data_IF_591665535544
#
_entry.id   IF_591665535544
#
_cell.length_a   1.000
_cell.length_b   1.000
_cell.length_c   1.000
_cell.angle_alpha   90.00
_cell.angle_beta   90.00
_cell.angle_gamma   90.00
#
_symmetry.space_group_name_H-M   'P 1'
#
loop_
_entity.id
_entity.type
_entity.pdbx_description
1 polymer ?
#
# COMPACT_ATOMS: atom_id res chain seq x y z
N UNK A 1 -12.62 -23.91 2.19
CA UNK A 1 -11.58 -23.34 3.17
C UNK A 1 -9.80 -22.57 2.04
N UNK A 2 -9.45 -23.75 1.48
CA UNK A 2 -8.34 -23.35 0.80
C UNK A 2 -8.61 -22.58 -0.37
N UNK A 3 -9.49 -23.18 -0.94
CA UNK A 3 -9.87 -22.10 -2.67
C UNK A 3 -10.80 -20.91 -2.55
N UNK A 4 -11.46 -21.06 -1.14
CA UNK A 4 -12.68 -19.78 -1.42
C UNK A 4 -12.73 -18.64 -0.24
N UNK A 5 -11.53 -19.27 0.41
CA UNK A 5 -11.53 -18.53 1.76
C UNK A 5 -12.59 -18.49 3.03
N UNK A 6 -13.50 -19.71 2.77
CA UNK A 6 -14.54 -19.76 3.37
C UNK A 6 -14.16 -20.03 5.21
N UNK A 7 -14.15 -19.41 5.84
CA UNK A 7 -14.27 -19.79 7.59
C UNK A 7 -14.78 -21.12 7.55
N UNK A 8 -13.50 -21.94 8.92
CA UNK A 8 -14.19 -22.98 9.13
C UNK A 8 -15.57 -22.68 10.17
N UNK A 9 -14.93 -22.10 11.46
CA UNK A 9 -16.28 -21.63 12.08
C UNK A 9 -17.42 -21.39 11.39
N UNK A 10 -17.31 -20.73 10.04
CA UNK A 10 -19.05 -20.31 9.99
C UNK A 10 -19.60 -21.40 9.30
N UNK A 11 -18.63 -21.91 8.79
CA UNK A 11 -19.27 -23.46 8.29
C UNK A 11 -19.96 -24.35 9.18
N UNK A 12 -19.44 -24.66 10.30
CA UNK A 12 -19.83 -25.14 11.52
C UNK A 12 -20.61 -24.33 12.07
N UNK A 13 -20.93 -23.25 12.26
CA UNK A 13 -22.13 -22.28 12.55
C UNK A 13 -23.45 -22.68 11.52
N UNK A 14 -23.35 -22.48 10.58
CA UNK A 14 -24.13 -22.87 9.19
C UNK A 14 -24.71 -24.40 9.60
N UNK A 15 -23.71 -24.77 9.76
CA UNK A 15 -23.91 -26.45 9.55
C UNK A 15 -25.19 -26.97 11.22
N UNK A 16 -24.74 -26.27 12.00
CA UNK A 16 -25.22 -26.07 13.30
C UNK A 16 -26.75 -26.18 13.07
N UNK A 17 -27.28 -25.11 12.70
CA UNK A 17 -28.30 -24.79 11.98
C UNK A 17 -29.16 -25.88 11.03
N UNK A 18 -28.69 -26.56 10.57
CA UNK A 18 -29.13 -27.83 9.43
C UNK A 18 -28.97 -29.24 10.49
N UNK A 19 -28.67 -29.09 11.96
CA UNK A 19 -28.40 -30.35 12.42
C UNK A 19 -26.90 -30.90 11.95
N UNK A 20 -26.41 -30.30 10.93
CA UNK A 20 -25.19 -31.45 10.86
C UNK A 20 -23.66 -31.03 11.06
N UNK A 21 -22.89 -32.12 11.51
CA UNK A 21 -21.75 -31.55 11.46
C UNK A 21 -20.57 -31.39 10.70
N UNK A 22 -19.16 -31.41 10.96
CA UNK A 22 -17.94 -31.06 10.00
C UNK A 22 -16.91 -32.42 10.86
N UNK A 23 -16.36 -33.32 9.77
CA UNK A 23 -15.63 -33.87 10.48
C UNK A 23 -13.91 -33.49 10.84
N UNK A 24 -13.80 -32.34 11.65
CA UNK A 24 -12.64 -31.84 11.63
C UNK A 24 -11.69 -32.65 12.06
N UNK A 25 -11.40 -33.42 12.42
CA UNK A 25 -10.18 -34.41 12.32
C UNK A 25 -9.52 -34.92 10.58
N UNK A 26 -10.56 -34.62 9.84
CA UNK A 26 -10.20 -35.07 8.44
C UNK A 26 -10.15 -34.03 8.20
N UNK A 27 -10.65 -33.06 8.25
CA UNK A 27 -10.28 -31.68 7.77
C UNK A 27 -8.68 -30.91 7.57
N UNK A 28 -8.42 -30.82 9.39
CA UNK A 28 -7.11 -31.13 9.66
C UNK A 28 -6.26 -32.02 9.10
N UNK A 29 -6.50 -33.27 8.48
CA UNK A 29 -5.89 -34.09 7.52
C UNK A 29 -5.63 -33.47 6.38
N UNK A 30 -6.64 -33.37 5.51
CA UNK A 30 -6.56 -32.67 3.88
C UNK A 30 -6.12 -31.13 3.80
N UNK A 31 -5.80 -30.18 5.39
CA UNK A 31 -5.42 -28.96 5.38
C UNK A 31 -3.25 -29.15 5.82
N UNK A 32 -3.09 -30.20 6.03
CA UNK A 32 -1.49 -31.21 6.44
C UNK A 32 -1.29 -31.09 5.48
N UNK A 33 -2.16 -32.27 4.92
CA UNK A 33 -1.45 -32.92 3.14
C UNK A 33 -1.75 -31.52 2.08
N UNK A 34 -2.08 -30.72 1.84
CA UNK A 34 -2.50 -29.16 1.39
C UNK A 34 -1.52 -28.81 1.52
N UNK A 35 -0.61 -28.46 2.90
CA UNK A 35 0.32 -27.73 2.93
C UNK A 35 1.73 -28.74 2.67
N UNK A 36 1.49 -29.70 3.19
CA UNK A 36 3.07 -30.47 2.61
C UNK A 36 3.24 -30.68 0.70
N UNK A 37 1.94 -30.57 0.19
CA UNK A 37 1.77 -30.56 -0.83
C UNK A 37 2.29 -28.91 -1.47
N UNK A 38 1.83 -28.31 -1.27
CA UNK A 38 2.02 -26.64 -1.27
C UNK A 38 3.72 -26.23 -1.19
N UNK A 39 4.58 -26.96 -0.22
CA UNK A 39 5.57 -27.43 0.24
C UNK A 39 6.57 -28.21 -0.99
N UNK A 40 5.74 -29.35 -1.09
CA UNK A 40 6.36 -30.33 -2.37
C UNK A 40 6.62 -29.31 -3.88
N UNK A 41 5.18 -29.05 -4.05
CA UNK A 41 5.54 -28.17 -5.28
C UNK A 41 5.36 -26.58 -5.41
N UNK A 42 5.98 -26.20 -4.57
CA UNK A 42 6.45 -25.04 -4.27
C UNK A 42 8.37 -25.47 -4.63
N UNK A 43 8.64 -25.30 -5.70
CA UNK A 43 9.56 -24.88 -6.44
C UNK A 43 10.34 -23.59 -5.99
N UNK A 44 10.76 -23.75 -4.62
CA UNK A 44 11.44 -22.95 -3.99
C UNK A 44 12.25 -21.87 -4.86
N UNK A 45 12.05 -20.59 -5.43
CA UNK A 45 12.94 -19.81 -5.85
C UNK A 45 14.31 -20.07 -4.83
N UNK A 46 15.26 -20.55 -5.42
CA UNK A 46 16.62 -20.63 -5.02
C UNK A 46 17.03 -19.99 -3.58
N UNK A 47 15.88 -20.49 -3.00
CA UNK A 47 15.93 -19.69 -1.15
C UNK A 47 16.44 -20.74 -0.36
N UNK A 48 16.35 -22.04 -0.85
CA UNK A 48 16.61 -22.92 0.33
C UNK A 48 18.08 -23.43 -0.06
N UNK A 49 18.67 -22.72 -1.27
CA UNK A 49 20.51 -23.28 -1.25
C UNK A 49 21.34 -21.77 -1.07
N UNK A 50 20.33 -20.71 -0.65
CA UNK A 50 20.93 -19.02 -0.06
C UNK A 50 20.75 -19.31 1.47
N UNK A 51 19.94 -19.96 1.95
CA UNK A 51 19.63 -20.19 2.88
C UNK A 51 20.50 -20.76 3.87
N UNK A 52 21.59 -21.74 3.66
CA UNK A 52 22.75 -22.50 3.58
C UNK A 52 24.07 -21.38 3.65
N UNK A 53 24.24 -20.91 2.40
CA UNK A 53 25.05 -20.07 2.43
C UNK A 53 25.19 -19.11 3.71
N UNK A 54 24.15 -18.68 4.45
CA UNK A 54 23.75 -17.42 5.60
C UNK A 54 24.48 -17.87 6.60
N UNK A 55 24.07 -19.41 7.06
CA UNK A 55 24.61 -20.21 8.01
C UNK A 55 26.26 -20.35 8.21
N UNK A 56 26.49 -20.80 6.81
CA UNK A 56 27.71 -20.75 7.16
C UNK A 56 28.66 -19.52 6.54
N UNK A 57 28.36 -18.58 6.87
CA UNK A 57 28.91 -16.88 6.85
C UNK A 57 28.97 -17.05 8.39
N UNK A 58 27.29 -16.85 9.00
CA UNK A 58 27.21 -16.73 10.15
C UNK A 58 28.44 -17.43 11.26
N UNK A 59 28.30 -18.40 11.12
CA UNK A 59 29.15 -19.87 11.84
C UNK A 59 30.45 -18.85 11.96
N UNK A 60 30.94 -18.44 10.47
CA UNK A 60 32.43 -17.67 10.86
C UNK A 60 32.56 -16.49 11.14
N UNK A 61 31.90 -15.78 10.95
CA UNK A 61 31.75 -14.74 11.40
C UNK A 61 31.33 -13.75 12.43
N UNK A 62 30.09 -14.72 13.22
CA UNK A 62 29.39 -13.96 14.12
C UNK A 62 27.91 -13.14 13.86
N UNK A 63 28.05 -12.59 14.94
CA UNK A 63 26.49 -11.21 14.32
C UNK A 63 27.24 -10.11 13.87
N UNK A 64 26.88 -9.00 13.45
CA UNK A 64 27.44 -7.65 13.08
C UNK A 64 26.73 -7.36 14.16
N UNK A 65 27.46 -5.91 14.52
CA UNK A 65 27.10 -5.17 15.76
C UNK A 65 26.12 -3.79 14.95
N UNK A 66 24.99 -3.44 15.19
CA UNK A 66 24.04 -2.38 14.91
C UNK A 66 24.22 -1.03 15.66
N UNK A 67 24.68 -0.12 15.04
CA UNK A 67 25.59 1.41 15.25
C UNK A 67 24.32 2.13 15.22
N UNK A 68 23.37 2.12 14.49
CA UNK A 68 22.46 2.82 13.47
C UNK A 68 21.48 3.38 14.24
N UNK A 69 20.70 3.09 16.26
CA UNK A 69 20.39 3.72 16.61
C UNK A 69 20.96 5.23 17.30
N UNK A 70 22.10 5.59 17.24
CA UNK A 70 22.94 6.54 17.73
C UNK A 70 23.60 7.19 17.02
N UNK A 71 24.35 6.57 15.85
CA UNK A 71 25.34 6.66 14.48
C UNK A 71 24.51 6.78 13.21
N UNK A 72 24.45 7.62 12.29
CA UNK A 72 24.66 7.87 11.29
C UNK A 72 25.63 7.44 9.78
N UNK A 73 26.89 7.78 10.81
CA UNK A 73 27.96 6.80 10.17
C UNK A 73 29.17 6.19 11.11
N UNK A 74 29.69 5.08 10.69
CA UNK A 74 30.78 4.37 11.31
C UNK A 74 31.53 3.42 10.70
N UNK A 75 33.10 3.41 11.20
CA UNK A 75 33.64 2.77 10.40
C UNK A 75 33.63 1.13 10.39
N UNK A 76 34.20 0.05 9.77
CA UNK A 76 33.93 -1.00 9.89
C UNK A 76 35.37 -1.94 9.39
N UNK A 77 35.23 -3.35 9.51
CA UNK A 77 36.23 -4.26 8.48
C UNK A 77 35.26 -5.13 7.58
N UNK A 78 35.98 -4.95 6.40
CA UNK A 78 34.75 -5.82 5.52
C UNK A 78 35.29 -7.34 5.98
N UNK A 79 34.32 -8.00 6.42
CA UNK A 79 34.13 -9.56 6.94
C UNK A 79 34.13 -10.62 5.75
N UNK A 80 33.12 -10.54 4.70
CA UNK A 80 32.72 -11.23 3.54
C UNK A 80 31.89 -10.54 2.73
N UNK A 81 32.32 -10.79 1.12
CA UNK A 81 31.91 -10.04 0.29
C UNK A 81 31.42 -11.44 -0.62
N UNK A 82 30.07 -11.24 -1.63
CA UNK A 82 29.66 -11.91 -2.45
C UNK A 82 29.48 -11.25 -3.75
N UNK A 83 29.09 -12.07 -4.65
CA UNK A 83 28.74 -11.76 -6.13
C UNK A 83 28.08 -13.43 -6.67
N UNK A 84 27.14 -13.01 -7.15
CA UNK A 84 26.08 -13.87 -7.53
C UNK A 84 25.48 -15.23 -6.62
N UNK A 85 25.50 -14.54 -5.06
CA UNK A 85 25.40 -15.18 -4.15
C UNK A 85 26.94 -16.60 -3.60
N UNK A 86 27.83 -16.15 -4.37
CA UNK A 86 28.95 -16.76 -3.69
C UNK A 86 29.81 -15.71 -3.29
N UNK A 87 30.34 -16.61 -2.31
CA UNK A 87 31.60 -15.72 -1.61
C UNK A 87 33.04 -15.32 -2.77
N UNK A 88 33.32 -14.42 -3.02
CA UNK A 88 34.26 -13.83 -3.86
C UNK A 88 35.54 -12.91 -2.72
N UNK A 89 36.92 -13.34 -3.51
CA UNK A 89 38.23 -12.44 -2.43
C UNK A 89 37.59 -10.82 -2.66
N UNK A 90 37.61 -10.36 -4.00
CA UNK A 90 37.31 -9.10 -4.20
C UNK A 90 36.44 -8.76 -5.34
N UNK A 91 35.54 -7.91 -4.84
CA UNK A 91 34.35 -6.99 -5.83
C UNK A 91 34.93 -5.33 -6.69
N UNK A 92 34.72 -5.48 -7.78
CA UNK A 92 35.81 -4.97 -8.79
C UNK A 92 34.46 -3.29 -9.57
N UNK A 93 34.86 -2.59 -9.44
CA UNK A 93 34.13 -1.41 -10.12
C UNK A 93 33.03 -2.18 -11.45
N UNK A 94 32.00 -1.42 -11.43
CA UNK A 94 30.81 -1.52 -12.00
C UNK A 94 29.85 -3.37 -11.41
N UNK A 95 30.65 -3.68 -10.53
CA UNK A 95 29.93 -5.25 -9.97
C UNK A 95 29.56 -4.85 -8.99
N UNK A 96 28.02 -5.46 -9.08
CA UNK A 96 26.99 -5.98 -8.33
C UNK A 96 27.29 -6.56 -7.37
N UNK A 97 26.93 -6.45 -5.52
CA UNK A 97 27.23 -7.75 -4.94
C UNK A 97 27.09 -7.23 -3.36
N UNK A 98 27.60 -7.74 -2.99
CA UNK A 98 27.41 -7.73 -0.93
C UNK A 98 28.55 -7.66 -0.56
N UNK A 99 28.22 -6.80 0.80
CA UNK A 99 29.40 -6.48 1.76
C UNK A 99 28.62 -6.78 2.68
N UNK A 100 29.62 -7.72 3.85
CA UNK A 100 28.95 -7.97 4.98
C UNK A 100 29.98 -7.17 5.78
N UNK A 101 29.66 -6.10 6.98
CA UNK A 101 30.86 -5.85 8.10
C UNK A 101 30.93 -6.67 9.22
N UNK A 102 31.87 -6.15 10.08
CA UNK A 102 31.54 -5.89 11.68
C UNK A 102 30.32 -6.08 12.44
N UNK A 103 30.79 -4.10 11.87
CA UNK A 103 29.90 -3.20 12.24
C UNK A 103 29.27 -2.25 11.76
N UNK A 104 27.98 -1.93 11.43
CA UNK A 104 26.95 -0.56 10.86
C UNK A 104 25.80 0.02 11.24
N UNK A 105 25.96 1.18 10.54
CA UNK A 105 25.30 2.27 10.86
C UNK A 105 23.90 1.45 10.38
N UNK A 106 23.78 0.67 8.68
CA UNK A 106 22.98 0.85 8.15
C UNK A 106 21.61 -0.12 8.90
N UNK A 107 20.44 0.21 9.28
CA UNK A 107 19.44 -0.60 9.55
C UNK A 107 19.00 -1.78 8.04
N UNK A 108 19.06 -2.57 8.68
CA UNK A 108 18.54 -4.07 8.15
C UNK A 108 17.43 -4.41 8.14
N UNK A 109 16.06 -4.51 7.00
CA UNK A 109 14.72 -4.64 6.85
C UNK A 109 14.29 -5.30 7.85
N UNK A 110 13.65 -4.84 8.92
CA UNK A 110 12.76 -5.96 9.46
C UNK A 110 11.58 -5.23 10.32
N UNK A 111 10.70 -5.84 10.75
CA UNK A 111 9.18 -5.22 11.33
C UNK A 111 8.37 -4.50 10.50
N UNK A 112 8.63 -4.50 8.91
CA UNK A 112 7.98 -3.72 7.88
C UNK A 112 8.81 -2.41 7.75
N UNK A 113 9.74 -1.56 8.52
CA UNK A 113 10.99 -0.51 8.39
C UNK A 113 11.59 -1.33 6.97
N UNK A 114 11.39 -1.03 5.80
CA UNK A 114 12.71 -0.88 5.02
C UNK A 114 14.47 -0.43 5.18
N UNK A 115 15.26 -1.49 4.76
CA UNK A 115 16.43 -1.68 4.62
C UNK A 115 17.11 0.12 4.43
N UNK A 116 18.10 0.50 4.61
CA UNK A 116 18.57 2.09 4.61
C UNK A 116 19.08 2.06 3.18
N UNK A 117 19.57 3.36 2.55
CA UNK A 117 20.35 3.36 1.69
C UNK A 117 21.83 3.92 2.02
N UNK A 118 22.74 4.03 1.06
CA UNK A 118 23.88 5.02 1.55
C UNK A 118 25.23 4.42 0.52
N UNK A 119 26.34 4.86 1.57
CA UNK A 119 27.64 4.35 1.05
C UNK A 119 28.22 3.97 1.64
N UNK A 120 29.10 2.99 1.40
CA UNK A 120 30.82 2.47 1.83
C UNK A 120 31.91 2.76 1.46
N UNK A 121 32.93 3.40 1.69
CA UNK A 121 33.57 4.03 1.21
C UNK A 121 35.08 3.31 2.08
N UNK A 122 36.06 3.15 0.96
CA UNK A 122 37.64 3.28 1.48
C UNK A 122 38.50 4.00 0.60
N UNK A 123 40.14 4.22 0.46
CA UNK A 123 40.81 4.30 -0.59
C UNK A 123 40.44 4.03 -1.76
N UNK A 124 40.20 4.77 -2.91
CA UNK A 124 40.09 5.00 -4.17
C UNK A 124 38.51 3.99 -4.37
N UNK A 125 38.13 3.43 -3.42
CA UNK A 125 36.63 2.64 -3.04
C UNK A 125 35.45 3.28 -2.80
N UNK A 126 34.34 3.22 -3.96
CA UNK A 126 32.77 3.76 -3.57
C UNK A 126 32.06 2.36 -4.01
N UNK A 127 31.24 2.42 -2.90
CA UNK A 127 30.10 1.49 -3.23
C UNK A 127 28.81 1.99 -2.62
N UNK A 128 28.04 1.64 -3.59
CA UNK A 128 26.69 2.60 -3.42
C UNK A 128 25.93 1.21 -2.85
N UNK A 129 25.25 1.52 -1.81
CA UNK A 129 23.73 0.92 -0.75
C UNK A 129 22.72 0.69 -1.44
N UNK A 130 22.21 0.09 -1.80
CA UNK A 130 21.03 -0.02 -2.65
C UNK A 130 19.79 -0.60 -1.50
N UNK A 131 20.20 -1.28 -1.05
CA UNK A 131 19.40 -1.90 -0.04
C UNK A 131 20.20 -2.65 1.58
N UNK A 132 19.84 -2.80 2.44
CA UNK A 132 20.07 -3.76 3.68
C UNK A 132 19.07 -4.53 4.01
N UNK A 133 19.66 -6.17 3.92
CA UNK A 133 18.66 -7.21 4.41
C UNK A 133 19.02 -8.26 6.13
N UNK A 134 18.69 -8.16 6.94
CA UNK A 134 18.91 -8.84 7.95
C UNK A 134 18.46 -10.22 7.77
N UNK A 135 19.43 -11.09 7.84
CA UNK A 135 19.75 -12.93 7.65
C UNK A 135 20.02 -13.24 9.13
N UNK A 136 19.58 -14.34 9.27
CA UNK A 136 19.70 -14.92 10.42
C UNK A 136 19.29 -14.57 11.93
N UNK A 137 18.22 -13.03 11.56
CA UNK A 137 18.13 -12.29 12.77
C UNK A 137 19.40 -11.08 13.42
N UNK A 138 20.60 -11.17 12.80
CA UNK A 138 21.85 -10.14 13.23
C UNK A 138 22.99 -10.18 11.96
N UNK A 139 22.65 -11.15 11.31
CA UNK A 139 23.96 -10.74 10.27
C UNK A 139 23.52 -10.12 9.27
N UNK A 140 23.80 -8.30 9.27
CA UNK A 140 23.26 -7.41 8.42
C UNK A 140 24.51 -7.56 6.66
N UNK A 141 23.61 -7.47 5.55
CA UNK A 141 24.23 -7.95 4.25
C UNK A 141 23.54 -6.44 3.43
N UNK A 142 24.78 -5.62 3.03
CA UNK A 142 24.60 -4.64 2.83
C UNK A 142 24.66 -4.99 0.54
N UNK A 143 23.42 -4.58 0.49
CA UNK A 143 23.73 -5.18 -1.27
C UNK A 143 23.72 -3.80 -1.89
N UNK A 144 24.53 -3.59 -3.03
CA UNK A 144 24.64 -2.74 -3.86
C UNK A 144 25.29 -2.79 -5.18
N UNK A 145 25.84 -1.75 -5.30
CA UNK A 145 27.22 -2.00 -6.40
C UNK A 145 28.27 -0.49 -6.38
N UNK A 146 29.58 -1.60 -6.99
CA UNK A 146 30.84 -0.57 -7.40
C UNK A 146 31.06 0.37 -8.25
N UNK A 147 30.68 1.52 -7.50
CA UNK A 147 30.95 2.71 -8.37
C UNK A 147 32.28 3.17 -9.12
N UNK A 148 33.34 2.70 -7.83
CA UNK A 148 34.65 3.03 -8.29
C UNK A 148 35.54 1.92 -7.05
N UNK A 149 36.67 1.61 -8.06
CA UNK A 149 37.80 0.82 -7.57
C UNK A 149 37.38 -0.60 -7.42
N UNK A 150 38.26 -1.09 -5.96
CA UNK A 150 38.16 -2.02 -5.44
C UNK A 150 38.17 -2.48 -4.30
N UNK A 151 37.44 -3.07 -3.52
CA UNK A 151 37.64 -3.76 -2.30
C UNK A 151 37.79 -5.13 -2.51
N UNK A 152 38.72 -5.80 -0.88
CA UNK A 152 38.86 -6.73 -0.48
C UNK A 152 38.72 -7.36 0.78
N UNK A 153 38.45 -8.52 1.33
CA UNK A 153 38.33 -9.05 2.74
C UNK A 153 39.24 -8.42 3.18
N UNK A 154 39.10 -8.09 5.03
CA UNK A 154 39.87 -7.64 5.56
C UNK A 154 40.17 -5.85 5.62
N UNK A 155 40.14 -5.51 4.69
CA UNK A 155 39.90 -3.77 4.45
C UNK A 155 38.78 -3.06 5.18
N UNK A 156 39.28 -1.73 6.15
CA UNK A 156 39.25 -1.27 6.61
C UNK A 156 38.01 -0.06 5.61
N UNK A 157 36.63 0.28 6.19
CA UNK A 157 35.46 0.74 5.35
C UNK A 157 34.99 2.08 5.99
N UNK A 158 34.63 3.08 5.55
CA UNK A 158 33.67 4.19 6.06
C UNK A 158 32.16 3.80 6.02
N UNK A 159 31.23 3.41 6.48
CA UNK A 159 29.87 3.20 6.56
C UNK A 159 29.45 4.77 6.19
N UNK A 160 28.06 5.15 5.28
CA UNK A 160 27.19 6.20 5.77
C UNK A 160 26.25 6.23 5.11
N UNK A 161 24.84 6.21 6.30
CA UNK A 161 23.87 6.06 5.20
C UNK A 161 23.08 7.36 4.93
N UNK A 162 22.61 7.39 3.93
CA UNK A 162 21.56 8.77 3.21
C UNK A 162 20.62 9.31 4.46
N UNK A 163 21.20 10.20 4.88
CA UNK A 163 20.79 10.53 6.44
C UNK A 163 19.13 10.96 5.80
N UNK A 164 18.49 11.40 5.31
CA UNK A 164 17.68 12.27 4.54
C UNK A 164 16.53 11.11 4.67
N UNK A 165 16.91 10.18 3.77
CA UNK A 165 15.85 9.08 3.64
C UNK A 165 15.52 8.28 5.20
N UNK A 166 16.54 8.21 6.06
CA UNK A 166 16.20 8.09 7.77
C UNK A 166 15.63 8.57 8.16
N UNK A 167 15.57 9.74 8.15
CA UNK A 167 14.70 10.38 8.82
C UNK A 167 13.46 10.76 8.64
N UNK A 168 13.32 10.17 7.05
CA UNK A 168 11.59 10.31 6.29
C UNK A 168 11.07 9.43 7.10
N UNK A 169 12.04 8.03 7.25
CA UNK A 169 11.72 6.73 7.42
C UNK A 169 11.36 6.80 8.69
N UNK A 170 12.28 7.09 9.48
CA UNK A 170 11.89 7.22 11.17
C UNK A 170 10.70 8.08 11.49
N UNK A 171 10.17 8.77 10.80
CA UNK A 171 8.91 9.86 10.92
C UNK A 171 8.37 8.90 10.66
N UNK A 172 7.93 8.05 9.46
CA UNK A 172 6.87 7.24 9.14
C UNK A 172 6.51 6.32 10.12
N UNK A 173 7.73 5.42 10.68
CA UNK A 173 7.72 4.27 11.82
C UNK A 173 6.97 5.35 13.34
N UNK A 174 7.73 6.47 13.59
CA UNK A 174 6.69 6.76 14.89
C UNK A 174 5.20 7.42 14.63
N UNK A 175 4.85 7.42 13.44
CA UNK A 175 3.66 8.18 12.98
C UNK A 175 3.13 6.64 12.96
N UNK A 176 3.24 5.68 12.62
CA UNK A 176 2.72 4.18 12.30
C UNK A 176 2.23 3.46 14.03
N UNK A 177 2.97 3.77 14.84
CA UNK A 177 3.15 3.56 16.36
C UNK A 177 1.71 4.53 16.67
N UNK A 178 1.94 5.88 16.63
CA UNK A 178 0.48 6.67 16.91
C UNK A 178 -0.66 6.22 16.09
N UNK A 179 -0.23 5.79 14.96
CA UNK A 179 -1.93 5.66 14.11
C UNK A 179 -2.34 4.22 14.77
N UNK A 180 -1.67 3.46 15.33
CA UNK A 180 -1.80 2.17 15.76
C UNK A 180 -2.34 2.53 16.99
N UNK A 181 -2.20 3.37 17.96
CA UNK A 181 -2.74 3.59 19.34
C UNK A 181 -4.01 4.56 18.70
N UNK A 182 -4.43 5.39 18.17
CA UNK A 182 -4.97 5.61 18.21
C UNK A 182 -6.43 5.16 17.10
N UNK A 183 -6.28 3.71 16.21
CA UNK A 183 -7.00 3.17 15.59
C UNK A 183 -7.51 2.52 17.11
N UNK A 184 -6.77 1.88 18.21
CA UNK A 184 -6.93 1.41 19.23
C UNK A 184 -7.98 2.16 20.13
N UNK A 185 -7.88 3.16 20.35
CA UNK A 185 -8.64 4.23 20.74
C UNK A 185 -10.07 4.63 19.95
N UNK A 186 -10.07 4.40 19.22
CA UNK A 186 -10.94 4.93 18.59
C UNK A 186 -12.42 3.98 18.15
N UNK A 187 -11.24 2.78 17.56
CA UNK A 187 -12.17 1.41 17.55
C UNK A 187 -12.12 0.24 18.36
N UNK A 188 -11.42 0.78 19.42
CA UNK A 188 -11.58 -0.66 20.53
C UNK A 188 -10.05 -1.79 20.42
N UNK A 189 -10.01 -2.52 21.25
CA UNK A 189 -8.77 -3.13 21.41
C UNK A 189 -8.77 -4.58 20.63
N UNK A 190 -9.30 -4.80 19.56
CA UNK A 190 -9.48 -5.74 18.68
C UNK A 190 -8.39 -5.43 17.88
N UNK A 191 -8.38 -4.15 17.77
CA UNK A 191 -7.33 -3.50 16.50
C UNK A 191 -5.58 -4.13 17.17
N UNK A 192 -5.42 -5.15 15.82
CA UNK A 192 -3.88 -5.86 16.46
C UNK A 192 -3.44 -5.86 14.85
N UNK A 193 -1.94 -5.43 14.88
CA UNK A 193 -1.25 -5.09 13.64
C UNK A 193 -1.17 -6.40 12.75
N UNK A 194 -1.62 -6.85 11.38
CA UNK A 194 -1.41 -7.57 10.75
C UNK A 194 0.15 -7.39 9.59
N UNK A 195 0.67 -6.42 9.90
CA UNK A 195 1.39 -6.08 8.39
C UNK A 195 1.12 -4.78 8.81
N UNK A 196 2.85 -4.21 8.07
CA UNK A 196 3.17 -3.07 8.23
C UNK A 196 4.42 -2.90 6.82
N UNK A 197 4.55 -1.61 6.71
CA UNK A 197 5.17 -1.44 5.70
C UNK A 197 5.64 0.31 5.83
N UNK A 198 7.10 0.65 6.21
CA UNK A 198 7.18 1.88 6.15
C UNK A 198 8.52 2.13 5.89
N UNK A 199 8.10 3.44 4.69
CA UNK A 199 8.70 3.75 3.40
C UNK A 199 9.27 5.43 3.70
N UNK A 200 10.33 5.43 3.35
CA UNK A 200 10.30 7.40 3.58
C UNK A 200 9.78 8.19 2.38
N UNK A 201 8.59 7.38 1.85
CA UNK A 201 7.44 8.11 1.00
C UNK A 201 6.20 8.00 1.75
N UNK A 202 6.13 7.14 2.28
CA UNK A 202 4.50 6.35 3.03
C UNK A 202 4.63 5.49 4.30
N UNK A 203 3.87 5.11 4.72
CA UNK A 203 3.70 4.09 5.56
C UNK A 203 2.29 3.41 5.27
N UNK A 204 2.15 2.42 5.36
CA UNK A 204 1.36 1.16 4.99
C UNK A 204 1.14 0.25 6.54
N UNK A 205 -0.54 0.32 6.70
CA UNK A 205 -0.79 -0.50 8.07
C UNK A 205 -1.89 -1.27 7.88
N UNK A 206 -1.54 -2.95 8.39
CA UNK A 206 -2.47 -3.55 8.09
C UNK A 206 -2.83 -4.14 9.40
N UNK A 207 -4.06 -4.12 9.87
CA UNK A 207 -4.46 -4.59 11.02
C UNK A 207 -6.31 -5.08 11.21
N UNK A 208 -6.86 -5.99 12.16
CA UNK A 208 -7.57 -6.72 12.25
C UNK A 208 -8.81 -5.48 12.49
N UNK A 209 -9.95 -5.60 11.58
CA UNK A 209 -11.27 -4.94 11.56
C UNK A 209 -11.74 -5.34 10.72
N UNK A 210 -13.20 -5.50 10.93
CA UNK A 210 -14.31 -5.80 10.26
C UNK A 210 -14.87 -5.45 9.10
N UNK A 211 -15.04 -3.58 9.34
CA UNK A 211 -16.11 -2.90 9.35
C UNK A 211 -15.15 -1.93 8.08
N UNK A 212 -15.97 -1.34 7.27
CA UNK A 212 -15.60 0.41 6.53
C UNK A 212 -14.71 0.93 7.94
N UNK A 213 -14.09 2.05 7.84
CA UNK A 213 -13.76 3.14 8.77
C UNK A 213 -14.79 3.97 8.73
N UNK A 214 -15.69 4.77 9.28
CA UNK A 214 -16.67 6.02 8.85
C UNK A 214 -15.84 7.05 8.51
N UNK A 215 -15.87 8.07 7.99
CA UNK A 215 -14.89 9.76 7.92
C UNK A 215 -14.54 10.22 9.21
N UNK A 216 -16.08 10.15 10.28
CA UNK A 216 -15.97 11.27 11.09
C UNK A 216 -15.08 10.21 12.33
N UNK A 217 -14.41 9.17 11.87
CA UNK A 217 -14.24 8.14 12.99
C UNK A 217 -12.19 7.91 12.34
N UNK A 218 -12.29 7.87 10.69
CA UNK A 218 -10.73 8.65 10.56
C UNK A 218 -10.22 10.23 10.79
N UNK A 219 -11.32 10.55 11.22
CA UNK A 219 -11.09 12.20 11.46
C UNK A 219 -10.99 12.32 12.61
N UNK A 220 -10.87 11.54 13.44
CA UNK A 220 -11.33 11.18 14.85
C UNK A 220 -9.51 10.79 15.37
N UNK A 221 -8.78 9.81 14.40
CA UNK A 221 -8.22 9.00 14.49
C UNK A 221 -7.00 10.05 13.70
N UNK A 222 -6.98 10.47 12.89
CA UNK A 222 -6.09 11.49 12.36
C UNK A 222 -5.45 12.54 13.66
N UNK A 223 -6.74 13.34 13.92
CA UNK A 223 -6.84 13.97 15.22
C UNK A 223 -5.83 13.70 16.05
N UNK A 224 -5.91 12.30 16.83
CA UNK A 224 -5.30 12.25 18.01
C UNK A 224 -3.51 11.98 17.13
N UNK A 225 -3.02 11.63 16.41
CA UNK A 225 -1.97 11.79 15.61
C UNK A 225 -1.86 12.90 15.75
N UNK A 226 -1.99 13.84 14.83
CA UNK A 226 -1.63 15.32 14.69
C UNK A 226 -1.63 16.19 16.16
N UNK A 227 -2.11 16.18 17.28
CA UNK A 227 -2.47 16.16 18.49
C UNK A 227 -1.17 15.50 19.42
N UNK A 228 -0.77 14.75 18.93
CA UNK A 228 0.24 13.75 19.72
C UNK A 228 1.71 14.49 18.80
N UNK A 229 1.59 14.77 17.76
CA UNK A 229 2.88 15.72 16.93
C UNK A 229 2.69 16.79 17.17
N UNK A 230 1.76 17.50 17.88
CA UNK A 230 2.20 19.34 18.44
C UNK A 230 2.58 19.04 19.40
N UNK A 231 2.65 18.46 20.51
CA UNK A 231 3.21 18.42 21.65
C UNK A 231 4.28 18.36 21.84
N UNK A 232 4.94 17.80 20.87
CA UNK A 232 6.50 17.96 20.79
C UNK A 232 7.36 17.35 21.78
N UNK A 233 6.39 16.26 21.67
CA UNK A 233 7.04 15.20 23.28
C UNK A 233 8.44 14.19 22.84
N UNK A 234 9.20 13.98 23.41
CA UNK A 234 10.40 13.15 23.42
C UNK A 234 10.09 11.97 23.37
N UNK A 235 10.32 11.32 22.51
CA UNK A 235 10.38 9.69 21.92
C UNK A 235 11.28 8.96 23.08
N UNK A 236 11.32 8.19 23.70
CA UNK A 236 11.50 7.30 24.69
C UNK A 236 12.11 5.80 24.59
N UNK A 237 13.22 5.51 24.26
CA UNK A 237 13.72 3.92 24.32
C UNK A 237 14.45 3.60 26.02
N UNK A 238 13.38 2.70 26.40
CA UNK A 238 14.24 1.48 26.92
C UNK A 238 14.12 0.04 26.67
N UNK A 239 15.67 -0.51 27.33
CA UNK A 239 16.16 -1.84 27.46
C UNK A 239 15.44 -2.31 28.49
N UNK A 240 14.48 -3.71 28.64
CA UNK A 240 14.26 -4.37 29.68
C UNK A 240 14.06 -5.88 29.58
N UNK A 241 13.64 -6.52 30.19
CA UNK A 241 13.07 -7.93 30.00
C UNK A 241 11.23 -7.62 29.41
N UNK A 242 11.38 -8.79 28.81
CA UNK A 242 10.19 -9.03 28.27
C UNK A 242 8.92 -8.82 29.14
N UNK A 243 8.84 -9.26 30.28
CA UNK A 243 8.00 -9.38 31.54
C UNK A 243 8.25 -8.47 31.91
N UNK A 244 8.84 -7.16 32.37
CA UNK A 244 9.05 -5.61 32.82
C UNK A 244 8.18 -5.07 31.91
N UNK A 245 8.90 -5.34 30.26
CA UNK A 245 7.72 -4.47 29.57
C UNK A 245 6.21 -4.67 29.64
N UNK A 246 5.97 -5.94 29.61
CA UNK A 246 4.40 -5.69 29.76
C UNK A 246 3.80 -5.31 31.40
N UNK A 247 4.62 -5.59 32.33
CA UNK A 247 3.99 -4.66 33.58
C UNK A 247 4.08 -3.37 33.35
N UNK A 248 5.13 -2.47 32.63
CA UNK A 248 4.93 -1.20 31.74
C UNK A 248 4.08 -1.18 31.07
N UNK A 249 2.77 -1.58 30.38
CA UNK A 249 2.23 -1.46 29.63
C UNK A 249 2.09 -1.80 28.12
N UNK A 250 3.83 -2.49 27.99
CA UNK A 250 4.04 -2.31 26.27
C UNK A 250 3.17 -3.31 25.86
N UNK A 251 2.67 -2.59 24.22
CA UNK A 251 2.26 -3.67 23.84
C UNK A 251 3.11 -4.47 23.04
N UNK A 252 2.92 -6.04 23.34
CA UNK A 252 3.68 -6.75 22.77
C UNK A 252 3.51 -7.68 21.07
N UNK A 253 3.45 -7.59 20.45
CA UNK A 253 3.11 -8.67 19.11
C UNK A 253 2.74 -9.45 19.84
N UNK A 254 1.83 -10.37 19.32
CA UNK A 254 1.47 -11.87 19.15
C UNK A 254 2.25 -12.28 18.81
N UNK A 255 2.99 -13.63 18.62
CA UNK A 255 3.83 -14.48 17.68
C UNK A 255 5.24 -13.92 17.88
N UNK A 256 5.56 -13.29 18.29
CA UNK A 256 7.27 -13.58 18.01
C UNK A 256 7.74 -13.67 18.94
N UNK A 257 8.78 -14.23 18.78
CA UNK A 257 9.91 -14.53 19.75
C UNK A 257 11.16 -13.27 20.38
N UNK A 258 10.56 -12.86 21.62
CA UNK A 258 11.63 -11.75 22.05
C UNK A 258 13.05 -12.94 22.71
N UNK A 259 14.11 -11.94 22.71
CA UNK A 259 15.26 -12.41 23.06
C UNK A 259 15.02 -12.36 24.65
N UNK A 260 16.16 -12.47 25.24
CA UNK A 260 16.10 -12.11 27.18
C UNK A 260 16.11 -10.63 27.04
N UNK A 261 16.23 -9.29 26.47
CA UNK A 261 16.04 -8.10 26.75
C UNK A 261 15.56 -7.48 25.29
N UNK A 262 14.53 -6.71 25.34
CA UNK A 262 13.59 -6.17 24.26
C UNK A 262 13.79 -5.15 25.13
N UNK A 263 13.55 -3.89 23.06
CA UNK A 263 13.87 -2.70 23.16
C UNK A 263 12.08 -2.07 23.12
N UNK A 264 11.86 -1.47 24.04
CA UNK A 264 10.53 -0.25 24.54
C UNK A 264 10.68 0.64 24.16
N UNK A 265 9.81 1.34 22.91
CA UNK A 265 9.34 2.47 22.85
C UNK A 265 8.52 3.06 23.33
N UNK A 266 8.36 4.26 24.27
CA UNK A 266 7.63 5.06 24.29
C UNK A 266 7.46 6.41 23.84
N UNK A 267 6.30 7.10 23.65
CA UNK A 267 5.70 8.02 22.83
C UNK A 267 4.82 8.82 23.06
N UNK A 268 4.70 10.25 22.62
CA UNK A 268 3.24 10.66 23.05
C UNK A 268 3.12 11.39 24.49
N UNK A 269 2.90 12.59 24.75
CA UNK A 269 2.66 12.97 25.98
C UNK A 269 0.94 12.69 26.31
N UNK A 270 0.51 11.67 27.21
CA UNK A 270 -1.13 11.83 27.50
C UNK A 270 -1.22 12.10 28.97
N UNK A 271 -0.39 13.13 29.79
CA UNK A 271 -0.57 13.40 30.95
C UNK A 271 0.40 12.50 32.09
N UNK A 272 -0.38 11.79 32.70
CA UNK A 272 0.76 10.43 33.66
C UNK A 272 1.53 9.62 32.58
N UNK A 273 1.33 9.35 32.19
CA UNK A 273 1.54 8.26 30.92
C UNK A 273 1.84 8.60 29.41
N UNK A 274 2.52 7.33 28.25
CA UNK A 274 2.51 7.62 27.41
C UNK A 274 1.07 7.49 26.37
N UNK A 275 1.32 8.06 25.70
CA UNK A 275 0.22 7.89 24.72
C UNK A 275 0.03 6.71 23.47
N UNK A 276 1.67 6.09 23.22
CA UNK A 276 1.84 4.91 22.79
C UNK A 276 3.15 4.22 23.23
N UNK A 277 3.13 3.18 23.80
CA UNK A 277 3.53 1.99 24.62
C UNK A 277 3.88 0.81 24.11
N UNK A 278 5.30 0.39 22.59
CA UNK A 278 5.24 -0.84 22.28
C UNK A 278 6.71 -1.61 22.36
N UNK A 279 6.40 -2.57 21.88
CA UNK A 279 7.60 -3.25 21.99
C UNK A 279 8.30 -3.20 20.44
N UNK A 280 9.75 -2.47 20.25
CA UNK A 280 9.82 -2.39 18.83
C UNK A 280 11.46 -1.75 18.55
N UNK A 281 12.25 -2.67 17.41
CA UNK A 281 13.67 -2.64 17.37
C UNK A 281 13.64 -1.59 16.06
N UNK A 282 12.70 -1.02 15.45
CA UNK A 282 13.22 -0.03 14.85
C UNK A 282 13.82 1.13 15.04
N UNK A 283 13.85 1.95 13.73
CA UNK A 283 14.76 3.55 13.98
C UNK A 283 13.73 4.68 14.09
N UNK A 284 13.62 5.57 14.85
CA UNK A 284 12.51 6.14 15.46
C UNK A 284 12.92 8.02 15.75
N UNK A 285 11.95 8.95 15.54
CA UNK A 285 12.51 10.56 15.54
C UNK A 285 12.56 10.27 17.32
N UNK A 286 13.36 11.48 17.34
CA UNK A 286 13.89 11.70 19.08
C UNK A 286 12.65 12.78 19.56
N UNK A 287 11.67 13.40 18.73
CA UNK A 287 10.93 14.18 19.24
C UNK A 287 9.53 14.04 18.64
N UNK A 288 8.11 13.65 19.11
CA UNK A 288 7.32 13.68 17.93
C UNK A 288 6.74 14.34 17.39
N UNK A 289 7.19 15.77 17.25
CA UNK A 289 7.28 16.99 16.43
C UNK A 289 7.94 16.79 15.32
N UNK A 290 9.35 15.67 14.92
CA UNK A 290 9.92 15.38 13.84
C UNK A 290 8.52 14.75 12.50
N UNK A 291 8.19 14.15 13.23
CA UNK A 291 6.99 13.59 11.93
C UNK A 291 6.31 14.57 11.15
N UNK A 292 5.75 15.82 11.73
CA UNK A 292 5.15 16.74 10.96
C UNK A 292 3.36 16.03 10.61
N UNK A 293 2.87 17.30 9.82
CA UNK A 293 1.22 16.89 9.44
C UNK A 293 1.22 15.76 8.84
N UNK A 294 0.55 14.98 9.74
CA UNK A 294 -0.21 13.59 9.25
C UNK A 294 -1.43 13.49 8.73
N UNK A 295 -1.91 12.47 7.77
CA UNK A 295 -2.97 12.30 6.84
C UNK A 295 -3.24 10.86 6.19
N UNK A 296 -4.58 10.09 6.82
CA UNK A 296 -4.68 9.24 6.36
C UNK A 296 -4.84 9.03 4.99
N UNK A 297 -4.68 8.54 3.50
CA UNK A 297 -4.92 8.91 2.03
C UNK A 297 -5.46 7.99 1.83
N UNK A 298 -5.86 7.03 2.23
CA UNK A 298 -6.56 5.30 1.45
C UNK A 298 -6.64 5.01 2.92
N UNK A 299 -7.98 4.38 2.43
CA UNK A 299 -8.69 3.01 3.49
C UNK A 299 -9.13 1.53 2.40
N UNK A 300 -8.57 0.59 2.54
CA UNK A 300 -9.05 -0.31 1.82
C UNK A 300 -9.23 -2.02 2.81
N UNK A 301 -10.14 -3.43 2.18
CA UNK A 301 -10.12 -4.72 2.88
C UNK A 301 -8.77 -5.21 2.04
N UNK A 302 -8.12 -6.26 2.48
CA UNK A 302 -7.35 -7.06 1.93
C UNK A 302 -7.50 -8.44 2.04
N UNK A 303 -8.07 -8.72 3.33
CA UNK A 303 -8.55 -10.23 3.52
C UNK A 303 -10.07 -9.98 4.89
N UNK A 304 -10.81 -11.08 4.88
CA UNK A 304 -11.14 -11.10 5.79
C UNK A 304 -11.01 -11.22 6.74
N UNK A 305 -11.62 -9.42 7.55
CA UNK A 305 -11.02 -9.35 8.94
C UNK A 305 -9.91 -8.35 9.17
N UNK A 306 -9.57 -7.95 7.70
CA UNK A 306 -8.06 -7.42 7.77
C UNK A 306 -8.46 -5.76 7.13
N UNK A 307 -8.14 -4.65 7.71
CA UNK A 307 -8.56 -3.61 7.00
C UNK A 307 -6.85 -3.08 6.74
N UNK A 308 -6.62 -2.33 5.77
CA UNK A 308 -5.43 -1.31 5.37
C UNK A 308 -5.33 0.18 5.38
N UNK A 309 -4.77 1.16 6.12
CA UNK A 309 -4.66 2.34 5.65
C UNK A 309 -3.14 2.35 5.00
N UNK A 310 -3.20 3.57 4.15
CA UNK A 310 -2.21 3.93 3.94
C UNK A 310 -2.27 5.56 4.48
N UNK A 311 -1.05 6.22 4.68
CA UNK A 311 -0.90 7.56 5.29
C UNK A 311 0.40 8.40 4.78
N UNK A 312 0.11 9.68 4.69
CA UNK A 312 1.69 10.64 4.39
C UNK A 312 1.97 11.50 5.13
N UNK A 313 2.67 12.25 4.79
CA UNK A 313 2.95 13.49 6.34
C UNK A 313 3.83 14.29 5.61
N UNK A 314 3.98 15.39 6.09
CA UNK A 314 4.39 17.14 5.75
C UNK A 314 4.76 16.84 4.19
N UNK A 315 5.92 17.26 3.95
CA UNK A 315 6.19 17.36 2.35
C UNK A 315 5.64 16.30 1.32
N UNK A 316 5.72 15.23 1.52
CA UNK A 316 4.82 13.90 0.67
C UNK A 316 2.96 13.94 0.70
N UNK A 317 2.95 15.07 1.58
CA UNK A 317 1.29 14.49 1.73
C UNK A 317 0.91 15.90 0.96
N UNK A 318 1.97 17.16 1.18
CA UNK A 318 1.68 18.70 0.30
C UNK A 318 1.46 18.39 -1.05
N UNK A 319 2.68 17.14 -1.60
CA UNK A 319 2.82 17.07 -2.74
C UNK A 319 1.71 16.36 -3.57
N UNK A 320 1.41 15.25 -2.91
CA UNK A 320 0.08 14.49 -2.92
C UNK A 320 -0.97 15.35 -3.28
N UNK A 321 -1.08 16.50 -2.16
CA UNK A 321 -2.98 17.01 -1.53
C UNK A 321 -2.47 17.87 -3.00
N UNK A 322 -1.33 18.84 -3.06
CA UNK A 322 -1.54 19.74 -4.69
C UNK A 322 -1.39 18.71 -5.97
N UNK A 323 -0.63 18.02 -6.40
CA UNK A 323 -0.94 16.78 -7.27
C UNK A 323 -3.12 16.41 -7.42
N UNK A 324 -3.12 16.52 -6.56
CA UNK A 324 -4.68 15.89 -6.43
C UNK A 324 -5.62 16.78 -6.71
N UNK A 325 -5.60 18.20 -6.36
CA UNK A 325 -5.84 19.46 -7.02
C UNK A 325 -5.81 19.68 -8.23
N UNK A 326 -4.69 19.70 -9.15
CA UNK A 326 -3.90 19.93 -10.11
C UNK A 326 -5.12 19.15 -10.77
N UNK A 327 -4.99 17.66 -11.01
CA UNK A 327 -6.00 16.20 -11.39
C UNK A 327 -7.18 16.66 -11.61
N UNK A 328 -7.91 17.77 -10.38
CA UNK A 328 -8.59 17.84 -10.30
C UNK A 328 -9.83 19.26 -10.99
N UNK A 329 -8.63 19.77 -11.14
CA UNK A 329 -9.08 21.73 -11.83
C UNK A 329 -8.71 20.84 -13.10
N UNK A 330 -7.70 20.17 -13.87
CA UNK A 330 -7.49 19.46 -15.39
C UNK A 330 -9.01 18.89 -15.59
N UNK A 331 -9.72 18.12 -14.52
CA UNK A 331 -10.82 17.02 -14.93
C UNK A 331 -11.99 18.31 -14.78
N UNK A 332 -12.15 19.13 -14.26
CA UNK A 332 -13.10 20.16 -14.15
C UNK A 332 -12.86 21.01 -15.65
N UNK A 333 -11.74 21.52 -15.86
CA UNK A 333 -11.95 22.42 -17.54
C UNK A 333 -11.86 21.19 -18.94
N UNK A 334 -12.00 20.33 -18.78
CA UNK A 334 -12.41 19.54 -19.95
C UNK A 334 -13.64 18.98 -19.16
N UNK A 335 -14.32 18.52 -18.67
CA UNK A 335 -15.74 18.72 -18.29
C UNK A 335 -16.31 19.94 -18.60
N UNK A 336 -15.87 21.23 -18.53
CA UNK A 336 -17.03 22.48 -18.87
C UNK A 336 -16.33 22.31 -20.46
N UNK A 337 -15.30 22.18 -21.22
CA UNK A 337 -15.07 22.22 -22.73
C UNK A 337 -16.58 20.93 -23.44
N UNK A 338 -16.47 19.83 -22.77
CA UNK A 338 -17.75 18.86 -23.07
C UNK A 338 -18.95 19.54 -23.12
N UNK A 339 -19.19 20.39 -22.14
CA UNK A 339 -20.52 20.50 -21.70
C UNK A 339 -20.84 21.61 -22.47
N UNK A 340 -19.77 22.20 -22.61
CA UNK A 340 -19.84 23.95 -24.24
C UNK A 340 -20.01 23.26 -25.63
N UNK A 341 -19.23 21.96 -25.46
CA UNK A 341 -19.95 21.36 -27.01
C UNK A 341 -20.86 20.70 -27.05
N UNK A 342 -21.27 19.80 -25.96
CA UNK A 342 -22.42 19.51 -25.57
C UNK A 342 -23.39 20.26 -26.46
N UNK A 343 -23.73 21.44 -25.35
CA UNK A 343 -24.56 22.53 -25.90
C UNK A 343 -24.25 23.40 -26.97
N UNK A 344 -23.76 23.41 -27.60
CA UNK A 344 -23.61 23.88 -29.05
C UNK A 344 -23.73 22.58 -30.32
N UNK A 345 -24.15 21.50 -30.02
CA UNK A 345 -24.63 20.50 -30.77
C UNK A 345 -26.02 20.71 -30.66
N UNK A 346 -26.61 20.25 -29.03
CA UNK A 346 -28.04 20.66 -28.95
C UNK A 346 -28.48 21.81 -29.80
N UNK A 347 -27.73 22.85 -29.61
CA UNK A 347 -28.14 24.31 -30.21
C UNK A 347 -28.20 24.08 -31.65
N UNK A 348 -27.10 23.39 -32.16
CA UNK A 348 -27.21 23.23 -33.40
C UNK A 348 -28.21 22.17 -34.30
N UNK A 349 -29.10 20.87 -33.31
CA UNK A 349 -30.33 20.45 -33.59
C UNK A 349 -31.29 21.40 -33.33
N UNK A 350 -31.77 22.65 -32.98
CA UNK A 350 -33.09 23.35 -32.49
C UNK A 350 -33.32 23.11 -30.92
N UNK A 351 -32.64 22.65 -30.38
CA UNK A 351 -32.51 22.41 -28.91
C UNK A 351 -32.19 23.30 -28.43
N UNK A 352 -32.79 23.55 -26.75
CA UNK A 352 -32.42 24.56 -25.85
C UNK A 352 -31.69 23.67 -24.82
N UNK A 353 -30.37 23.89 -24.04
CA UNK A 353 -29.62 22.87 -23.82
C UNK A 353 -30.13 23.13 -22.25
N UNK A 354 -30.71 21.65 -21.01
CA UNK A 354 -30.87 22.41 -19.80
C UNK A 354 -29.76 22.25 -19.02
N UNK A 355 -29.57 23.38 -18.48
CA UNK A 355 -27.60 23.43 -17.26
C UNK A 355 -27.73 23.34 -15.58
N UNK A 356 -29.58 23.34 -15.77
CA UNK A 356 -29.94 23.34 -14.29
C UNK A 356 -29.45 22.17 -13.54
N UNK A 357 -28.11 22.12 -13.40
CA UNK A 357 -27.72 20.78 -12.09
C UNK A 357 -26.21 21.35 -12.22
N UNK A 358 -25.95 21.23 -10.32
CA UNK A 358 -24.95 22.10 -10.07
C UNK A 358 -23.04 21.04 -10.45
N UNK A 359 -23.68 19.13 -10.42
CA UNK A 359 -22.82 18.32 -10.43
C UNK A 359 -22.51 18.02 -12.10
N UNK A 360 -21.29 18.48 -12.33
CA UNK A 360 -20.69 18.63 -14.09
C UNK A 360 -20.71 17.18 -14.62
N UNK A 361 -20.61 15.91 -14.01
CA UNK A 361 -20.95 14.59 -14.00
C UNK A 361 -22.13 14.39 -14.74
N UNK A 362 -23.47 14.80 -14.02
CA UNK A 362 -24.25 14.37 -14.18
C UNK A 362 -24.84 15.58 -15.10
N UNK A 363 -24.72 16.65 -14.87
CA UNK A 363 -24.89 17.67 -16.39
C UNK A 363 -24.28 16.81 -17.80
N UNK A 364 -23.14 16.75 -17.49
CA UNK A 364 -22.70 15.62 -19.08
C UNK A 364 -23.61 14.52 -19.22
N UNK A 365 -24.47 13.48 -18.39
CA UNK A 365 -25.03 12.67 -18.93
C UNK A 365 -26.75 13.02 -19.70
N UNK A 366 -26.98 14.13 -18.52
CA UNK A 366 -28.19 14.58 -19.21
C UNK A 366 -28.31 15.33 -20.14
N UNK A 367 -27.13 16.53 -20.85
CA UNK A 367 -26.65 17.17 -21.85
C UNK A 367 -27.08 15.87 -23.19
N UNK A 368 -25.96 15.00 -22.84
CA UNK A 368 -25.48 13.78 -23.76
C UNK A 368 -26.74 13.17 -24.05
N UNK A 369 -27.76 13.21 -23.32
CA UNK A 369 -29.08 12.04 -23.37
C UNK A 369 -30.14 12.69 -24.19
N UNK A 370 -30.12 14.49 -23.74
CA UNK A 370 -30.98 15.63 -24.65
C UNK A 370 -30.35 15.38 -26.04
N UNK A 371 -29.39 15.44 -26.12
CA UNK A 371 -28.49 15.36 -27.83
C UNK A 371 -29.02 13.98 -28.58
N UNK A 372 -28.84 12.91 -27.95
CA UNK A 372 -29.07 12.05 -28.21
C UNK A 372 -30.84 12.10 -29.30
N UNK A 373 -31.67 12.21 -27.88
CA UNK A 373 -33.30 12.09 -28.02
C UNK A 373 -33.06 13.58 -29.50
N UNK A 374 -32.76 14.59 -29.50
CA UNK A 374 -32.85 15.69 -30.40
C UNK A 374 -32.38 15.49 -31.63
N UNK A 375 -31.16 14.68 -31.62
CA UNK A 375 -30.35 14.37 -32.94
C UNK A 375 -31.33 13.29 -33.48
N UNK A 376 -31.96 12.19 -32.95
CA UNK A 376 -33.13 10.76 -33.31
C UNK A 376 -34.33 12.24 -33.81
N UNK A 377 -34.65 12.62 -33.52
CA UNK A 377 -36.16 13.38 -33.63
C UNK A 377 -35.66 14.31 -34.96
N UNK A 378 -34.69 14.81 -34.92
CA UNK A 378 -34.22 15.71 -36.67
C UNK A 378 -33.99 14.64 -37.60
N UNK A 379 -33.20 13.47 -37.45
CA UNK A 379 -32.77 12.35 -38.40
C UNK A 379 -34.65 11.99 -39.16
N UNK A 380 -35.40 11.90 -38.12
CA UNK A 380 -36.75 11.32 -38.44
C UNK A 380 -37.54 12.53 -39.06
N UNK A 381 -37.50 13.77 -39.01
CA UNK A 381 -37.70 15.05 -39.63
C UNK A 381 -37.44 14.89 -41.06
N UNK A 382 -36.28 14.62 -40.99
CA UNK A 382 -35.40 14.98 -42.42
C UNK A 382 -36.44 14.04 -43.35
N UNK A 383 -37.03 14.38 -44.43
CA UNK A 383 -37.72 13.68 -45.68
C UNK A 383 -36.50 13.36 -46.40
N UNK A 384 -35.59 14.27 -46.38
CA UNK A 384 -34.24 13.40 -47.37
C UNK A 384 -33.56 12.43 -46.84
N UNK A 385 -33.53 12.10 -45.56
CA UNK A 385 -33.11 10.92 -44.73
C UNK A 385 -34.30 9.83 -44.74
N UNK A 386 -35.37 10.26 -44.84
CA UNK A 386 -36.09 9.57 -44.26
C UNK A 386 -37.45 8.89 -45.33
N UNK A 387 -36.95 8.35 -46.46
CA UNK A 387 -37.66 7.31 -47.29
C UNK A 387 -38.75 6.53 -47.07
N UNK A 388 -39.70 6.83 -47.41
CA UNK A 388 -40.91 5.90 -47.22
C UNK A 388 -41.40 5.58 -48.31
N UNK A 389 -41.89 4.22 -48.47
CA UNK A 389 -43.00 4.25 -49.77
C UNK A 389 -44.11 2.86 -49.17
N UNK A 390 -44.79 3.27 -49.61
CA UNK A 390 -46.02 2.46 -48.84
C UNK A 390 -46.56 1.54 -50.26
N UNK A 391 -46.41 0.24 -49.55
CA UNK A 391 -47.49 -0.64 -50.94
C UNK A 391 -48.53 -1.61 -50.51
N UNK A 392 -49.11 -2.11 -51.52
CA UNK A 392 -50.33 -3.34 -50.98
C UNK A 392 -50.13 -4.16 -51.95
N UNK A 393 -49.80 -5.43 -51.44
CA UNK A 393 -49.68 -6.53 -51.68
C UNK A 393 -50.65 -7.20 -51.05
N UNK A 394 -51.26 -8.31 -52.48
CA UNK A 394 -52.30 -9.52 -52.15
C UNK A 394 -53.21 -8.82 -50.74
N UNK A 395 -53.22 -7.45 -50.68
CA UNK A 395 -54.38 -7.75 -50.08
C UNK A 395 -53.93 -6.95 -48.13
N UNK A 396 -52.46 -7.03 -48.29
CA UNK A 396 -52.02 -6.28 -46.97
C UNK A 396 -51.26 -5.34 -47.49
N UNK A 397 -51.23 -3.98 -46.43
CA UNK A 397 -50.52 -3.05 -46.51
C UNK A 397 -49.02 -3.40 -46.11
N UNK A 398 -47.75 -3.18 -46.87
CA UNK A 398 -46.61 -2.94 -46.33
C UNK A 398 -45.58 -1.37 -46.59
N UNK A 399 -45.06 -0.90 -45.13
CA UNK A 399 -44.11 -0.11 -45.25
C UNK A 399 -42.92 -0.21 -45.43
N UNK A 400 -42.06 0.23 -46.59
CA UNK A 400 -40.77 0.46 -46.87
C UNK A 400 -40.21 1.47 -46.31
N UNK A 401 -38.90 1.74 -45.33
CA UNK A 401 -38.87 3.04 -44.85
C UNK A 401 -37.29 2.62 -44.56
N UNK A 402 -36.72 3.63 -45.33
CA UNK A 402 -35.00 3.88 -45.52
C UNK A 402 -34.35 5.26 -44.67
N UNK A 403 -34.14 4.42 -43.38
CA UNK A 403 -33.64 5.69 -42.36
C UNK A 403 -31.94 5.73 -42.77
N UNK A 404 -31.08 7.10 -42.68
CA UNK A 404 -29.69 6.82 -42.45
C UNK A 404 -29.82 7.55 -41.00
N UNK A 405 -28.37 7.17 -40.31
CA UNK A 405 -28.26 7.48 -39.32
C UNK A 405 -28.37 7.52 -38.02
N UNK A 406 -30.04 6.45 -38.12
CA UNK A 406 -30.55 5.83 -36.90
C UNK A 406 -30.02 5.27 -35.73
N UNK A 407 -29.73 5.36 -34.68
CA UNK A 407 -28.78 4.26 -34.10
C UNK A 407 -29.79 3.11 -34.09
N UNK A 408 -29.63 1.54 -33.77
CA UNK A 408 -30.36 0.16 -34.22
C UNK A 408 -31.29 0.43 -32.91
N UNK A 409 -31.17 0.68 -31.65
CA UNK A 409 -32.05 0.79 -30.37
C UNK A 409 -33.27 1.80 -31.11
N UNK A 410 -33.49 2.67 -31.76
CA UNK A 410 -34.66 3.77 -32.25
C UNK A 410 -35.50 3.06 -33.59
N UNK A 411 -34.80 2.05 -33.59
CA UNK A 411 -35.40 1.21 -35.32
C UNK A 411 -36.90 0.98 -34.56
N UNK A 412 -36.70 -0.13 -33.80
CA UNK A 412 -38.21 -0.43 -33.08
C UNK A 412 -39.31 0.30 -32.91
N UNK A 413 -38.95 2.02 -32.28
CA UNK A 413 -39.72 2.91 -32.22
C UNK A 413 -40.28 3.34 -33.75
N UNK A 414 -39.52 3.12 -34.58
CA UNK A 414 -39.83 3.99 -36.07
C UNK A 414 -41.25 3.04 -36.75
N UNK A 415 -40.68 1.42 -36.19
CA UNK A 415 -41.28 0.06 -36.65
C UNK A 415 -42.46 0.16 -36.33
N UNK A 416 -43.25 0.49 -34.57
CA UNK A 416 -44.15 0.74 -33.76
C UNK A 416 -45.02 1.84 -34.40
N UNK A 417 -44.05 3.39 -34.72
CA UNK A 417 -44.76 4.24 -35.20
C UNK A 417 -45.64 4.07 -36.56
N UNK A 418 -44.85 3.22 -37.66
CA UNK A 418 -45.24 3.17 -39.23
C UNK A 418 -46.45 1.93 -39.38
N UNK A 419 -46.48 1.02 -38.01
CA UNK A 419 -47.49 0.09 -38.26
C UNK A 419 -48.67 0.88 -37.46
N UNK A 420 -49.07 2.11 -36.88
CA UNK A 420 -49.94 2.48 -36.35
C UNK A 420 -50.64 3.70 -37.63
N UNK A 421 -49.49 3.84 -38.29
CA UNK A 421 -49.83 4.79 -39.55
C UNK A 421 -50.34 4.07 -41.05
N UNK A 422 -50.10 2.69 -40.72
CA UNK A 422 -51.02 2.03 -42.05
C UNK A 422 -52.33 1.11 -41.42
#
# INVERSE_FOLDING_TARGET
YDTYGFPLDLTEDILRNKSMSIDTVKFQSLMKESRELAKKNWKGSGDAAVEDIWFGIKDKLGATEFLGYESNQAEGVVLSLLSNNKEVNELKESEEGMIIVNQTPFYGESGGQVGDTGEIIANNFKFEVSDVQKKLGDLFVHYGKVISGSIKKSEAVELKIDIKRRDDTRAYHSATHLLHESLRRVLGDHVTQKGSLVEPSRLRFDFSHMKPIPTEEIDKIENFVNTMVSKKSDVKTRLMTPDEAVENGALALFGEKYGDEVRVLSMGDDGDRYFSTELCGGTHVKNTGDIGKFKIISQSSIAAGVRRIEALRDKQLEDYLNNKEKLSNISSEKNDELIKELSKQIIKFGGKPNLDQSDQKTLIKNLSKQLETISVNSILEDKSKNIIKDEQINGVKLRLQKVDGLPPKELRKLVDKGKKEL
#
